data_IF_441199291240
#
_entry.id   IF_441199291240
#
_cell.length_a   1.000
_cell.length_b   1.000
_cell.length_c   1.000
_cell.angle_alpha   90.00
_cell.angle_beta   90.00
_cell.angle_gamma   90.00
#
_symmetry.space_group_name_H-M   'P 1'
#
loop_
_entity.id
_entity.type
_entity.pdbx_description
1 polymer ?
#
# COMPACT_ATOMS: atom_id res chain seq x y z
N UNK A 1 21.87 5.35 13.06
CA UNK A 1 21.04 5.55 12.92
C UNK A 1 20.02 5.36 14.39
N UNK A 2 19.15 5.95 14.71
CA UNK A 2 18.10 5.63 15.95
C UNK A 2 17.39 4.71 15.13
N UNK A 3 16.93 3.42 16.50
CA UNK A 3 16.11 2.58 16.15
C UNK A 3 14.61 2.94 15.61
N UNK A 4 14.53 4.24 15.84
CA UNK A 4 13.04 4.96 15.05
C UNK A 4 12.95 5.31 13.61
N UNK A 5 14.23 5.77 13.89
CA UNK A 5 14.40 6.55 11.97
C UNK A 5 14.55 5.02 11.33
N UNK A 6 14.93 3.96 11.42
CA UNK A 6 14.64 2.58 10.92
C UNK A 6 13.27 2.18 10.48
N UNK A 7 12.50 1.98 11.37
CA UNK A 7 11.38 2.00 11.72
C UNK A 7 10.54 2.65 10.54
N UNK A 8 10.57 4.31 10.71
CA UNK A 8 9.90 4.96 9.74
C UNK A 8 10.33 4.85 8.77
N UNK A 9 11.99 5.09 8.11
CA UNK A 9 11.85 4.53 6.96
C UNK A 9 11.49 3.23 5.98
N UNK A 10 11.48 2.03 7.44
CA UNK A 10 10.23 1.05 6.57
C UNK A 10 9.34 0.56 6.39
N UNK A 11 8.16 1.65 6.64
CA UNK A 11 7.12 1.77 7.19
C UNK A 11 6.77 2.69 5.60
N UNK A 12 8.04 3.97 5.64
CA UNK A 12 7.37 4.59 3.99
C UNK A 12 7.65 3.69 3.14
N UNK A 13 8.85 2.93 2.56
CA UNK A 13 9.08 1.99 2.06
C UNK A 13 7.62 1.26 1.73
N UNK A 14 7.61 0.40 3.01
CA UNK A 14 6.44 -0.46 2.42
C UNK A 14 5.02 -0.05 2.45
N UNK A 15 4.74 1.24 2.37
CA UNK A 15 3.49 2.23 1.82
C UNK A 15 3.87 2.32 0.82
N UNK A 16 5.07 2.77 -0.12
CA UNK A 16 5.28 3.05 -1.30
C UNK A 16 5.01 2.11 -2.37
N UNK A 17 5.64 0.47 -1.79
CA UNK A 17 5.13 -0.58 -2.23
C UNK A 17 3.84 -1.42 -2.34
N UNK A 18 3.06 -1.12 -1.48
CA UNK A 18 1.83 -1.06 -1.97
C UNK A 18 1.48 0.16 -3.09
N UNK A 19 1.45 0.91 -2.71
CA UNK A 19 1.37 2.56 -3.78
C UNK A 19 1.32 2.28 -5.39
N UNK A 20 2.48 1.71 -5.52
CA UNK A 20 3.18 1.34 -6.59
C UNK A 20 2.33 -0.21 -7.05
N UNK A 21 1.94 -1.01 -6.05
CA UNK A 21 1.57 -2.54 -7.12
C UNK A 21 0.24 -2.01 -7.28
N UNK A 22 -0.82 -1.09 -6.12
CA UNK A 22 -2.01 -0.54 -6.64
C UNK A 22 -2.05 0.45 -8.21
N UNK A 23 -1.41 1.05 -8.33
CA UNK A 23 -1.34 2.19 -9.10
C UNK A 23 -0.90 0.94 -10.79
N UNK A 24 -0.22 0.05 -10.30
CA UNK A 24 0.00 -0.76 -11.59
C UNK A 24 -1.01 -1.77 -11.80
N UNK A 25 -2.17 -2.40 -11.00
CA UNK A 25 -3.18 -3.19 -10.86
C UNK A 25 -4.14 -2.56 -11.19
N UNK A 26 -4.58 -1.10 -11.21
CA UNK A 26 -5.38 -0.38 -11.68
C UNK A 26 -4.69 0.52 -13.02
N UNK A 27 -4.02 0.69 -13.54
CA UNK A 27 -3.13 0.75 -14.74
C UNK A 27 -3.94 -0.14 -16.11
N UNK A 28 -3.58 -1.65 -15.27
CA UNK A 28 -4.00 -2.69 -16.33
C UNK A 28 -5.27 -3.14 -16.48
N UNK A 29 -6.20 -2.81 -15.01
CA UNK A 29 -7.32 -2.88 -15.32
C UNK A 29 -8.09 -1.41 -16.24
N UNK A 30 -7.59 -0.34 -15.75
CA UNK A 30 -8.09 0.65 -17.01
C UNK A 30 -7.73 0.54 -18.21
N UNK A 31 -6.81 -0.23 -18.75
CA UNK A 31 -6.60 -0.68 -20.10
C UNK A 31 -6.99 -1.87 -20.43
N UNK A 32 -7.90 -2.76 -19.66
CA UNK A 32 -8.70 -4.08 -19.74
C UNK A 32 -7.74 -5.21 -20.39
N UNK A 33 -6.93 -5.32 -19.58
CA UNK A 33 -5.72 -5.92 -19.48
C UNK A 33 -6.09 -6.99 -18.28
N UNK A 34 -6.15 -8.08 -18.50
CA UNK A 34 -6.41 -9.11 -17.45
C UNK A 34 -5.61 -9.19 -16.13
N UNK A 35 -5.71 -8.96 -14.75
CA UNK A 35 -4.98 -9.37 -14.03
C UNK A 35 -4.42 -10.56 -13.29
N UNK A 36 -3.98 -11.21 -12.49
CA UNK A 36 -4.02 -12.44 -11.82
C UNK A 36 -5.65 -12.66 -10.75
N UNK A 37 -6.16 -13.79 -10.78
CA UNK A 37 -6.84 -13.93 -9.19
C UNK A 37 -6.65 -13.22 -8.15
N UNK A 38 -5.09 -13.73 -7.83
CA UNK A 38 -4.67 -13.08 -6.20
C UNK A 38 -4.80 -11.57 -6.56
N UNK A 39 -4.02 -11.31 -7.49
CA UNK A 39 -3.98 -9.55 -7.74
C UNK A 39 -5.25 -8.59 -7.69
N UNK A 40 -6.60 -10.12 -8.26
CA UNK A 40 -8.26 -8.96 -8.15
C UNK A 40 -8.26 -9.11 -6.23
N UNK A 41 -8.29 -10.51 -5.96
CA UNK A 41 -8.75 -10.44 -4.57
C UNK A 41 -8.12 -9.89 -3.41
N UNK A 42 -6.83 -9.48 -4.15
CA UNK A 42 -5.92 -8.58 -3.38
C UNK A 42 -6.55 -7.10 -3.64
N UNK A 43 -6.70 -6.64 -4.82
CA UNK A 43 -7.43 -5.49 -5.13
C UNK A 43 -8.76 -5.30 -4.28
N UNK A 44 -9.23 -6.02 -4.58
CA UNK A 44 -11.03 -5.87 -3.65
C UNK A 44 -11.18 -6.26 -2.31
N UNK A 45 -10.13 -6.86 -1.38
CA UNK A 45 -9.55 -7.08 -0.16
C UNK A 45 -8.74 -6.03 0.12
N UNK A 46 -7.52 -6.23 0.56
CA UNK A 46 -6.85 -5.68 1.71
C UNK A 46 -6.55 -4.40 0.31
N UNK A 47 -5.79 -4.00 -0.56
CA UNK A 47 -5.36 -3.38 -1.50
C UNK A 47 -6.83 -2.14 -1.64
N UNK A 48 -8.02 -2.34 -0.79
CA UNK A 48 -9.05 -1.28 -0.65
C UNK A 48 -9.30 -0.81 0.28
N UNK A 49 -8.79 -1.37 1.68
CA UNK A 49 -8.50 -1.21 3.05
C UNK A 49 -7.71 -0.23 3.80
N UNK A 50 -6.72 0.30 2.84
CA UNK A 50 -5.79 1.17 3.06
C UNK A 50 -5.97 2.72 2.71
N UNK A 51 -6.82 3.68 3.24
CA UNK A 51 -6.78 4.73 3.33
C UNK A 51 -5.88 5.03 3.82
N UNK A 52 -5.12 5.86 2.54
CA UNK A 52 -3.60 5.81 2.84
C UNK A 52 -3.18 7.23 4.24
N UNK A 53 -4.34 7.80 3.98
CA UNK A 53 -4.10 9.14 4.95
C UNK A 53 -4.42 8.96 6.68
N UNK A 54 -4.83 7.60 6.85
CA UNK A 54 -5.82 7.13 7.64
C UNK A 54 -4.77 6.41 8.56
N UNK A 55 -4.16 5.67 8.15
CA UNK A 55 -2.85 4.51 8.52
C UNK A 55 -1.68 5.02 9.26
N UNK A 56 -1.43 5.72 8.36
CA UNK A 56 -0.02 6.42 8.65
C UNK A 56 0.26 7.58 9.86
N UNK A 57 -1.50 8.42 9.57
CA UNK A 57 -1.60 9.59 10.69
C UNK A 57 -1.55 8.54 12.20
N UNK A 58 -2.23 7.74 12.46
CA UNK A 58 -2.62 6.81 13.61
C UNK A 58 -1.22 6.26 14.27
N UNK A 59 -0.76 5.66 13.56
CA UNK A 59 0.70 5.22 13.63
C UNK A 59 1.40 6.20 13.90
N UNK A 60 1.60 6.77 13.40
CA UNK A 60 2.54 8.17 14.00
C UNK A 60 2.36 8.81 15.17
N UNK A 61 0.15 8.94 15.91
CA UNK A 61 0.17 9.33 16.80
C UNK A 61 0.54 8.40 18.28
N UNK A 62 0.13 6.99 17.50
CA UNK A 62 0.61 6.58 18.81
C UNK A 62 1.76 6.07 19.26
N UNK A 63 2.57 6.32 18.52
CA UNK A 63 4.37 6.03 18.51
C UNK A 63 4.81 7.57 19.54
#
# INVERSE_FOLDING_TARGET
MKPFDILKKGLTKLQDQIQDRKAKLTTKLNADHPISEVDQEWLDGDGNLVDEELVGKEIVKKL
#
